data_IF_444575107411
#
_entry.id   IF_444575107411
#
_cell.length_a   1.000
_cell.length_b   1.000
_cell.length_c   1.000
_cell.angle_alpha   90.00
_cell.angle_beta   90.00
_cell.angle_gamma   90.00
#
_symmetry.space_group_name_H-M   'P 1'
#
loop_
_entity.id
_entity.type
_entity.pdbx_description
1 polymer ?
#
# COMPACT_ATOMS: atom_id res chain seq x y z
N UNK A 1 12.67 4.20 85.32
CA UNK A 1 12.01 3.16 84.77
C UNK A 1 10.86 3.77 83.51
N UNK A 2 11.26 4.58 82.77
CA UNK A 2 10.41 5.11 81.23
C UNK A 2 11.15 4.93 80.52
N UNK A 3 12.01 4.84 80.41
CA UNK A 3 13.37 4.55 78.96
C UNK A 3 13.30 3.35 78.25
N UNK A 4 12.84 2.06 79.37
CA UNK A 4 13.09 0.91 78.52
C UNK A 4 11.74 0.57 77.72
N UNK A 5 10.65 1.44 77.89
CA UNK A 5 9.57 0.99 77.21
C UNK A 5 9.44 1.41 75.51
N UNK A 6 10.40 2.25 75.48
CA UNK A 6 10.28 3.02 74.54
C UNK A 6 11.34 2.87 73.13
N UNK A 7 12.12 2.19 73.55
CA UNK A 7 13.06 1.00 72.52
C UNK A 7 12.66 -0.27 71.82
N UNK A 8 11.68 -1.05 72.69
CA UNK A 8 10.58 -1.86 72.17
C UNK A 8 10.12 -1.55 71.10
N UNK A 9 9.22 -0.24 70.91
CA UNK A 9 7.78 0.16 70.00
C UNK A 9 8.69 0.29 68.99
N UNK A 10 9.81 1.05 68.72
CA UNK A 10 10.61 1.59 67.74
C UNK A 10 11.29 0.33 66.94
N UNK A 11 11.73 -1.45 67.78
CA UNK A 11 12.31 -2.26 67.07
C UNK A 11 11.08 -2.86 66.14
N UNK A 12 10.16 -3.17 67.17
CA UNK A 12 8.78 -3.89 66.35
C UNK A 12 8.73 -2.91 64.69
N UNK A 13 8.29 -1.41 65.05
CA UNK A 13 8.38 -0.58 63.65
C UNK A 13 9.02 -1.26 62.39
N UNK A 14 10.08 -1.50 62.42
CA UNK A 14 11.00 -1.61 61.25
C UNK A 14 10.89 -2.72 60.11
N UNK A 15 10.73 -3.66 61.55
CA UNK A 15 10.27 -5.35 60.53
C UNK A 15 9.39 -5.43 59.75
N UNK A 16 8.37 -4.29 59.54
CA UNK A 16 7.19 -4.72 58.71
C UNK A 16 7.65 -3.79 56.98
N UNK A 17 8.69 -3.69 57.10
CA UNK A 17 8.99 -2.60 55.51
C UNK A 17 9.47 -3.59 54.74
N UNK A 18 9.89 -5.07 54.72
CA UNK A 18 10.97 -5.74 54.23
C UNK A 18 10.49 -7.16 53.11
N UNK A 19 8.71 -6.98 53.21
CA UNK A 19 8.20 -8.02 52.18
C UNK A 19 8.19 -7.44 50.71
N UNK A 20 8.59 -6.34 50.95
CA UNK A 20 8.48 -6.00 49.31
C UNK A 20 9.71 -5.58 48.07
N UNK A 21 10.86 -6.29 48.92
CA UNK A 21 12.15 -6.66 48.13
C UNK A 21 12.06 -8.14 47.92
N UNK A 22 11.34 -9.27 47.72
CA UNK A 22 10.96 -10.64 47.02
C UNK A 22 10.35 -10.89 45.77
N UNK A 23 11.00 -10.25 44.82
CA UNK A 23 10.70 -10.22 43.15
C UNK A 23 10.56 -11.69 42.51
N UNK A 24 10.02 -12.47 43.29
CA UNK A 24 9.17 -13.66 42.92
C UNK A 24 8.18 -13.51 41.78
N UNK A 25 8.05 -12.54 41.20
CA UNK A 25 6.41 -12.10 39.88
C UNK A 25 7.02 -12.68 39.02
N UNK A 26 7.31 -14.32 38.40
CA UNK A 26 7.82 -14.69 37.05
C UNK A 26 6.43 -16.36 37.08
N UNK A 27 5.91 -16.61 37.68
CA UNK A 27 5.28 -17.99 37.60
C UNK A 27 3.46 -17.82 37.69
N UNK A 28 2.63 -16.78 37.99
CA UNK A 28 1.44 -16.70 38.50
C UNK A 28 1.25 -16.08 37.17
N UNK A 29 1.80 -15.47 36.16
CA UNK A 29 1.78 -14.79 34.48
C UNK A 29 1.77 -15.69 33.43
N UNK A 30 2.34 -16.35 34.00
CA UNK A 30 2.62 -17.70 32.64
C UNK A 30 1.71 -18.92 32.83
N UNK A 31 0.55 -19.23 33.88
CA UNK A 31 -0.58 -19.77 33.89
C UNK A 31 -1.84 -18.81 33.31
N UNK A 32 -1.69 -17.44 33.89
CA UNK A 32 -2.78 -16.96 33.22
C UNK A 32 -2.96 -16.73 31.79
N UNK A 33 -1.60 -16.75 30.56
CA UNK A 33 -1.51 -16.75 29.65
C UNK A 33 -1.98 -18.20 28.63
N UNK A 34 -1.50 -19.07 29.34
CA UNK A 34 -1.62 -20.04 29.19
C UNK A 34 -3.63 -20.41 29.14
N UNK A 35 -4.46 -20.11 29.95
CA UNK A 35 -5.90 -19.59 29.83
C UNK A 35 -5.91 -18.64 29.27
N UNK A 36 -5.73 -18.11 28.63
CA UNK A 36 -6.06 -17.00 27.60
C UNK A 36 -5.88 -17.61 26.19
N UNK A 37 -4.84 -18.26 26.01
CA UNK A 37 -4.73 -18.82 24.87
C UNK A 37 -5.98 -20.28 24.32
N UNK A 38 -6.34 -20.28 25.52
CA UNK A 38 -7.64 -21.87 24.86
C UNK A 38 -8.97 -21.13 24.77
N UNK A 39 -8.74 -19.92 25.15
CA UNK A 39 -9.87 -18.99 24.85
C UNK A 39 -9.94 -18.34 23.25
N UNK A 40 -8.74 -17.95 22.82
CA UNK A 40 -8.52 -17.80 21.34
C UNK A 40 -9.19 -18.63 20.65
N UNK A 41 -9.02 -20.08 20.96
CA UNK A 41 -9.36 -21.34 20.02
C UNK A 41 -11.33 -21.15 19.66
N UNK A 42 -12.02 -20.80 20.82
CA UNK A 42 -13.33 -21.03 20.19
C UNK A 42 -14.11 -19.95 19.51
N UNK A 43 -12.90 -18.43 19.47
CA UNK A 43 -13.52 -17.58 18.97
C UNK A 43 -13.32 -17.78 17.23
N UNK A 44 -12.25 -18.90 16.69
CA UNK A 44 -12.43 -19.21 15.42
C UNK A 44 -13.60 -20.04 14.64
N UNK A 45 -14.35 -20.53 15.30
CA UNK A 45 -15.86 -20.87 15.25
C UNK A 45 -17.17 -20.32 14.34
N UNK A 46 -16.76 -19.14 13.94
CA UNK A 46 -17.47 -18.84 13.20
C UNK A 46 -17.25 -18.55 11.72
N UNK A 47 -18.46 -19.84 10.84
CA UNK A 47 -18.07 -19.63 9.46
C UNK A 47 -18.87 -18.77 8.59
N UNK A 48 -18.86 -17.60 9.21
CA UNK A 48 -19.50 -16.79 8.21
C UNK A 48 -18.93 -15.35 7.85
N UNK A 49 -17.68 -15.13 8.21
CA UNK A 49 -16.59 -14.34 7.32
C UNK A 49 -15.51 -14.79 6.65
N UNK A 50 -15.14 -16.39 6.84
CA UNK A 50 -14.26 -16.67 5.50
C UNK A 50 -15.07 -16.88 4.79
N UNK A 51 -16.62 -17.11 4.37
CA UNK A 51 -16.94 -17.27 3.09
C UNK A 51 -16.64 -16.06 2.35
N UNK A 52 -16.96 -14.78 2.99
CA UNK A 52 -16.95 -13.69 2.16
C UNK A 52 -15.61 -13.34 1.61
N UNK A 53 -14.52 -13.46 3.07
CA UNK A 53 -13.34 -12.98 2.52
C UNK A 53 -12.47 -13.76 1.29
N UNK A 54 -13.01 -15.23 1.20
CA UNK A 54 -12.85 -16.70 0.37
C UNK A 54 -13.54 -15.79 -1.14
N UNK A 55 -15.02 -15.44 -0.98
CA UNK A 55 -15.92 -14.94 -2.36
C UNK A 55 -14.95 -13.93 -3.40
N UNK A 56 -14.07 -12.86 -1.89
CA UNK A 56 -13.57 -11.57 -2.73
C UNK A 56 -12.38 -11.86 -3.13
N UNK A 57 -11.68 -12.86 -2.79
CA UNK A 57 -10.23 -13.62 -3.00
C UNK A 57 -10.51 -14.46 -4.37
N UNK A 58 -11.77 -14.83 -4.51
CA UNK A 58 -11.93 -15.41 -5.73
C UNK A 58 -12.30 -14.35 -6.82
N UNK A 59 -12.64 -13.23 -6.78
CA UNK A 59 -13.61 -12.36 -7.43
C UNK A 59 -11.83 -11.83 -7.72
N UNK A 60 -11.19 -11.50 -7.27
CA UNK A 60 -9.79 -10.87 -6.96
C UNK A 60 -8.68 -11.71 -8.41
N UNK A 61 -8.89 -13.10 -7.89
CA UNK A 61 -8.31 -14.02 -8.60
C UNK A 61 -8.41 -14.39 -10.35
N UNK A 62 -9.44 -13.80 -10.69
CA UNK A 62 -10.44 -13.89 -12.03
C UNK A 62 -9.89 -12.52 -12.68
N UNK A 63 -9.74 -11.31 -11.66
CA UNK A 63 -9.16 -10.16 -12.70
C UNK A 63 -8.13 -10.16 -13.42
N UNK A 64 -6.46 -10.70 -11.99
CA UNK A 64 -5.49 -10.90 -11.91
C UNK A 64 -5.19 -12.00 -13.56
N UNK A 65 -6.00 -12.80 -13.80
CA UNK A 65 -6.21 -14.08 -14.34
C UNK A 65 -6.40 -13.15 -16.17
N UNK A 66 -7.46 -12.49 -16.01
CA UNK A 66 -7.99 -11.52 -17.11
C UNK A 66 -6.71 -10.68 -17.81
N UNK A 67 -6.21 -9.56 -16.44
CA UNK A 67 -4.79 -9.49 -16.69
C UNK A 67 -3.73 -9.92 -17.58
N UNK A 68 -3.20 -11.43 -16.84
CA UNK A 68 -2.43 -11.95 -17.74
C UNK A 68 -2.51 -12.37 -19.32
N UNK A 69 -3.57 -12.52 -19.62
CA UNK A 69 -4.63 -13.01 -21.11
C UNK A 69 -4.33 -11.94 -21.75
N UNK A 70 -4.46 -10.36 -21.33
CA UNK A 70 -4.73 -9.28 -22.08
C UNK A 70 -3.49 -8.75 -22.34
N UNK A 71 -2.26 -8.77 -21.32
CA UNK A 71 -0.64 -8.82 -21.41
C UNK A 71 -0.11 -10.03 -22.16
N UNK A 72 -0.87 -11.04 -22.16
CA UNK A 72 -0.07 -12.15 -23.52
C UNK A 72 -0.20 -11.98 -24.86
N UNK A 73 -1.50 -11.21 -25.31
CA UNK A 73 -2.73 -10.24 -26.55
C UNK A 73 -1.53 -9.92 -26.91
N UNK A 74 -1.05 -8.19 -25.90
CA UNK A 74 -0.26 -7.37 -26.56
C UNK A 74 1.27 -7.28 -26.17
N UNK A 75 1.90 -8.36 -25.71
CA UNK A 75 3.25 -9.34 -26.05
C UNK A 75 3.45 -9.93 -27.20
N UNK A 76 2.38 -10.75 -27.58
CA UNK A 76 2.56 -11.42 -29.20
C UNK A 76 2.59 -10.22 -30.22
N UNK A 77 1.59 -8.85 -30.14
CA UNK A 77 1.14 -8.09 -31.10
C UNK A 77 2.67 -7.25 -30.93
N UNK A 78 3.41 -6.89 -29.57
CA UNK A 78 4.71 -6.60 -29.78
C UNK A 78 5.72 -6.84 -30.26
N UNK A 79 5.63 -8.50 -29.94
CA UNK A 79 6.75 -9.46 -31.11
C UNK A 79 6.32 -9.18 -32.44
N UNK A 80 5.34 -9.57 -32.93
CA UNK A 80 4.51 -9.37 -34.32
C UNK A 80 5.57 -7.96 -35.11
N UNK A 81 5.12 -6.67 -34.29
CA UNK A 81 5.61 -5.62 -34.45
C UNK A 81 7.42 -5.10 -34.38
N UNK A 82 7.81 -5.69 -33.83
CA UNK A 82 9.12 -5.42 -33.73
C UNK A 82 10.18 -6.64 -34.54
N UNK A 83 9.29 -8.25 -35.22
CA UNK A 83 9.94 -9.05 -35.83
C UNK A 83 9.24 -8.42 -37.17
N UNK A 84 8.55 -7.63 -37.89
CA UNK A 84 8.26 -6.92 -38.86
C UNK A 84 9.24 -5.51 -39.25
N UNK A 85 9.84 -5.21 -37.92
CA UNK A 85 10.69 -3.91 -38.45
C UNK A 85 12.18 -4.76 -38.51
N UNK A 86 12.35 -5.92 -38.33
CA UNK A 86 13.77 -6.18 -38.25
C UNK A 86 13.65 -6.81 -39.47
N UNK A 87 12.63 -7.04 -40.56
CA UNK A 87 12.83 -7.79 -41.83
C UNK A 87 12.12 -6.85 -42.62
N UNK A 88 11.48 -5.51 -42.11
CA UNK A 88 11.76 -4.66 -42.84
C UNK A 88 12.26 -3.58 -43.51
N UNK A 89 13.77 -4.15 -44.42
CA UNK A 89 14.38 -3.36 -45.46
C UNK A 89 14.60 -3.75 -47.35
N UNK A 90 12.95 -3.97 -47.02
CA UNK A 90 12.63 -4.58 -48.60
C UNK A 90 10.94 -4.29 -48.66
N UNK A 91 10.67 -3.05 -49.91
CA UNK A 91 9.03 -2.94 -50.48
C UNK A 91 8.70 -4.16 -50.87
N UNK A 92 7.39 -4.68 -49.80
CA UNK A 92 6.16 -5.53 -50.48
C UNK A 92 4.68 -4.46 -50.12
N UNK A 93 3.56 -4.59 -51.39
CA UNK A 93 2.43 -4.25 -50.98
C UNK A 93 1.98 -5.55 -50.41
N UNK A 94 1.28 -4.88 -49.21
CA UNK A 94 0.10 -5.85 -48.70
C UNK A 94 -1.18 -6.00 -49.52
N UNK A 95 -1.08 -7.17 -49.92
CA UNK A 95 -2.70 -7.90 -50.63
C UNK A 95 -3.16 -8.95 -49.31
N UNK A 96 -4.73 -8.56 -49.22
CA UNK A 96 -4.96 -9.58 -47.95
C UNK A 96 -5.41 -10.73 -48.39
N UNK A 97 -5.25 -12.01 -47.88
CA UNK A 97 -5.06 -13.28 -48.74
C UNK A 97 -6.44 -13.97 -46.90
N UNK A 98 -7.33 -14.38 -47.45
CA UNK A 98 -8.28 -14.54 -46.23
C UNK A 98 -7.92 -16.15 -46.13
N UNK A 99 -7.91 -16.70 -44.54
CA UNK A 99 -7.41 -17.55 -43.86
C UNK A 99 -8.55 -18.67 -43.98
N UNK A 100 -8.58 -20.15 -44.31
CA UNK A 100 -9.52 -21.11 -44.60
C UNK A 100 -9.94 -21.06 -43.12
N UNK A 101 -10.99 -21.64 -43.67
CA UNK A 101 -12.10 -22.43 -42.53
C UNK A 101 -11.35 -23.72 -41.78
N UNK A 102 -11.65 -23.20 -40.54
CA UNK A 102 -11.40 -24.50 -39.57
C UNK A 102 -12.20 -23.99 -38.57
N UNK A 103 -13.32 -25.16 -38.03
CA UNK A 103 -14.42 -25.22 -37.18
C UNK A 103 -13.52 -25.10 -35.48
N UNK A 104 -13.57 -24.37 -34.45
CA UNK A 104 -13.69 -24.36 -33.02
C UNK A 104 -14.63 -23.34 -32.52
N UNK A 105 -15.74 -24.37 -31.67
CA UNK A 105 -16.54 -24.37 -31.06
C UNK A 105 -16.29 -22.94 -29.82
N UNK A 106 -16.93 -21.73 -30.11
CA UNK A 106 -16.92 -21.40 -28.89
C UNK A 106 -16.50 -19.72 -28.70
N UNK A 107 -15.91 -19.22 -30.03
CA UNK A 107 -15.61 -17.70 -29.81
C UNK A 107 -16.69 -17.15 -30.53
N UNK A 108 -17.30 -16.19 -29.34
CA UNK A 108 -18.46 -15.24 -29.17
C UNK A 108 -17.74 -14.19 -29.97
N UNK A 109 -18.46 -13.64 -30.89
CA UNK A 109 -18.45 -12.74 -31.74
C UNK A 109 -17.75 -11.69 -31.06
N UNK A 110 -17.00 -10.82 -31.30
CA UNK A 110 -16.17 -9.23 -30.95
C UNK A 110 -17.07 -8.61 -32.01
N UNK A 111 -17.59 -7.92 -30.78
CA UNK A 111 -19.10 -7.04 -31.83
C UNK A 111 -17.85 -5.67 -31.97
N UNK A 112 -18.86 -4.75 -32.85
CA UNK A 112 -17.85 -3.81 -33.37
C UNK A 112 -16.76 -3.14 -32.41
N UNK A 113 -15.70 -2.66 -32.57
CA UNK A 113 -14.99 -2.01 -31.99
C UNK A 113 -15.34 -0.75 -31.75
N UNK A 114 -16.09 0.24 -30.86
CA UNK A 114 -15.92 1.26 -30.81
C UNK A 114 -14.72 1.75 -31.24
N UNK A 115 -14.30 2.73 -31.73
CA UNK A 115 -13.39 3.73 -32.32
C UNK A 115 -13.29 4.77 -31.37
N UNK A 116 -13.40 4.54 -30.00
CA UNK A 116 -13.34 6.21 -29.15
C UNK A 116 -11.35 5.71 -28.29
N UNK A 117 -10.76 6.70 -28.06
CA UNK A 117 -9.79 6.45 -27.53
C UNK A 117 -10.25 6.29 -25.94
N UNK A 118 -10.07 5.21 -25.56
CA UNK A 118 -10.38 5.33 -23.84
C UNK A 118 -9.14 5.92 -23.19
N UNK A 119 -9.71 6.27 -21.82
CA UNK A 119 -9.34 6.97 -20.80
C UNK A 119 -7.66 6.01 -20.17
N UNK A 120 -6.43 6.71 -20.22
CA UNK A 120 -5.41 5.36 -19.67
C UNK A 120 -4.69 5.85 -18.61
N UNK A 121 -4.48 5.68 -17.84
CA UNK A 121 -3.66 5.88 -16.63
C UNK A 121 -1.95 5.15 -16.98
N UNK A 122 -1.14 6.31 -16.58
CA UNK A 122 0.31 5.37 -16.86
C UNK A 122 1.24 5.83 -16.14
N UNK A 123 2.76 5.77 -15.81
CA UNK A 123 3.65 6.27 -15.14
C UNK A 123 3.25 6.57 -13.55
N UNK A 124 2.28 6.09 -13.05
CA UNK A 124 1.74 6.40 -11.71
C UNK A 124 2.68 6.34 -10.23
N UNK A 125 3.57 7.19 -9.80
CA UNK A 125 4.54 7.37 -8.76
C UNK A 125 4.35 8.08 -7.80
N UNK A 126 4.77 7.95 -6.38
CA UNK A 126 4.97 9.23 -5.48
C UNK A 126 5.94 9.74 -5.42
N UNK A 127 5.55 11.03 -5.11
CA UNK A 127 6.77 12.00 -4.87
C UNK A 127 6.66 13.01 -3.61
N UNK A 128 7.76 13.75 -3.79
CA UNK A 128 7.73 14.81 -2.64
C UNK A 128 7.29 16.47 -3.33
N UNK A 129 7.38 16.20 -4.48
CA UNK A 129 6.75 17.81 -5.44
C UNK A 129 6.69 16.95 -6.92
N UNK A 130 5.80 18.68 -6.66
CA UNK A 130 5.13 18.72 -8.01
C UNK A 130 5.94 19.47 -9.41
N UNK A 131 6.47 19.30 -9.76
CA UNK A 131 6.92 20.90 -11.08
C UNK A 131 5.36 21.60 -11.52
N UNK A 132 5.55 22.60 -11.05
CA UNK A 132 4.75 24.34 -11.53
C UNK A 132 4.22 24.13 -13.33
N UNK A 133 5.64 23.97 -13.83
CA UNK A 133 5.24 24.27 -15.24
C UNK A 133 4.50 22.74 -16.03
N UNK A 134 4.47 21.33 -15.86
CA UNK A 134 3.67 20.67 -16.09
C UNK A 134 3.11 19.61 -15.30
N UNK A 135 3.33 20.12 -13.82
CA UNK A 135 2.27 18.74 -13.21
C UNK A 135 3.06 17.48 -13.23
N UNK A 136 3.43 17.06 -13.25
CA UNK A 136 4.61 16.12 -13.23
C UNK A 136 4.98 16.34 -11.89
N UNK A 137 6.11 14.55 -11.73
CA UNK A 137 6.69 14.69 -10.23
C UNK A 137 8.07 15.40 -10.40
N UNK A 138 8.29 16.03 -9.56
CA UNK A 138 9.98 16.75 -9.71
C UNK A 138 10.71 15.85 -8.91
N UNK A 139 10.33 15.05 -7.84
CA UNK A 139 11.44 13.92 -6.86
C UNK A 139 10.25 12.62 -6.41
N UNK A 140 10.20 12.22 -7.47
CA UNK A 140 9.98 11.00 -7.33
C UNK A 140 10.23 9.97 -6.46
N UNK A 141 9.60 9.06 -5.24
CA UNK A 141 10.33 8.21 -4.48
C UNK A 141 9.11 7.66 -3.91
N UNK A 142 9.70 6.09 -3.67
CA UNK A 142 9.01 5.33 -2.50
C UNK A 142 9.32 4.91 -1.32
N UNK A 143 9.99 5.81 -0.75
CA UNK A 143 10.82 6.16 0.42
C UNK A 143 10.20 7.40 1.10
N UNK A 144 9.43 7.88 2.26
CA UNK A 144 9.28 9.15 2.54
C UNK A 144 9.79 9.27 4.48
N UNK A 145 9.82 10.64 4.56
CA UNK A 145 10.45 10.41 5.90
C UNK A 145 8.96 10.98 7.21
N UNK A 146 9.07 10.48 8.23
CA UNK A 146 7.76 10.79 9.02
C UNK A 146 6.98 12.44 9.28
N UNK A 147 8.32 13.53 8.91
CA UNK A 147 8.47 14.88 9.24
C UNK A 147 8.24 15.08 7.23
N UNK A 148 7.65 14.33 6.24
CA UNK A 148 7.27 15.35 5.25
C UNK A 148 6.02 15.86 5.52
N UNK A 149 5.84 17.41 4.81
CA UNK A 149 4.64 18.01 5.32
C UNK A 149 3.50 17.45 3.92
N UNK A 150 3.96 16.96 2.83
CA UNK A 150 3.19 16.42 2.20
C UNK A 150 3.65 14.88 1.10
N UNK A 151 3.15 14.19 0.31
CA UNK A 151 3.31 13.36 0.01
C UNK A 151 2.10 13.75 -1.20
N UNK A 152 2.67 13.49 -2.79
CA UNK A 152 1.80 13.25 -3.79
C UNK A 152 1.97 11.98 -4.35
N UNK A 153 0.53 11.93 -4.93
CA UNK A 153 0.65 10.72 -6.01
C UNK A 153 0.40 11.65 -7.25
N UNK A 154 1.11 11.03 -8.54
CA UNK A 154 0.78 11.65 -9.91
C UNK A 154 1.22 10.87 -10.75
N UNK A 155 0.22 10.83 -11.88
CA UNK A 155 0.13 9.71 -12.70
C UNK A 155 -0.01 10.75 -13.76
N UNK A 156 0.42 10.16 -15.32
CA UNK A 156 0.37 10.46 -16.75
C UNK A 156 -1.10 9.65 -17.12
N UNK A 157 -2.45 10.88 -17.41
CA UNK A 157 -3.53 10.79 -17.68
C UNK A 157 -3.75 10.91 -19.15
N UNK A 158 -4.11 9.77 -20.38
CA UNK A 158 -4.10 10.51 -21.19
C UNK A 158 -5.68 10.59 -21.70
N UNK A 159 -6.77 10.95 -23.18
CA UNK A 159 -7.44 10.89 -23.42
C UNK A 159 -8.59 11.34 -22.32
N UNK A 160 -8.54 11.98 -21.33
CA UNK A 160 -8.99 12.53 -20.16
C UNK A 160 -10.54 13.90 -20.50
N UNK A 161 -11.33 13.47 -20.20
CA UNK A 161 -12.27 14.22 -20.16
C UNK A 161 -12.88 15.34 -19.63
N UNK A 162 -13.50 16.23 -19.64
CA UNK A 162 -13.69 17.65 -19.07
C UNK A 162 -14.99 17.14 -18.53
N UNK A 163 -14.99 17.38 -16.30
CA UNK A 163 -15.83 17.35 -15.70
C UNK A 163 -15.69 15.41 -15.67
N UNK A 164 -14.88 14.93 -15.51
CA UNK A 164 -14.26 13.81 -14.91
C UNK A 164 -13.97 13.95 -13.76
N UNK A 165 -14.64 12.89 -12.59
CA UNK A 165 -13.84 13.53 -10.93
C UNK A 165 -12.55 12.11 -10.81
N UNK A 166 -11.30 13.42 -10.33
CA UNK A 166 -10.26 12.61 -10.22
C UNK A 166 -10.00 12.25 -8.97
N UNK A 167 -10.09 11.07 -7.96
CA UNK A 167 -9.86 10.78 -6.83
C UNK A 167 -8.47 10.16 -5.84
N UNK A 168 -8.35 9.87 -5.03
CA UNK A 168 -7.22 9.08 -4.40
C UNK A 168 -7.67 8.42 -2.95
N UNK A 169 -7.53 7.53 -3.02
CA UNK A 169 -7.72 6.69 -1.65
C UNK A 169 -6.32 6.43 -0.94
N UNK A 170 -6.40 6.99 0.10
CA UNK A 170 -5.26 6.56 0.58
C UNK A 170 -5.14 5.52 2.12
N UNK A 171 -4.59 4.24 1.88
CA UNK A 171 -4.30 3.53 2.75
C UNK A 171 -3.21 3.63 3.85
N UNK A 172 -3.34 3.20 4.97
CA UNK A 172 -1.83 3.55 5.89
C UNK A 172 -1.69 2.29 6.70
N UNK A 173 -0.91 1.22 6.43
CA UNK A 173 -0.73 -0.29 6.84
C UNK A 173 -1.67 -0.90 6.50
N UNK A 174 -2.60 -1.06 5.68
CA UNK A 174 -3.28 -1.77 5.02
C UNK A 174 -5.27 -0.93 5.45
N UNK A 175 -5.08 -0.39 5.90
CA UNK A 175 -6.39 0.59 6.86
C UNK A 175 -6.56 1.88 5.80
N UNK A 176 -7.99 1.86 5.41
CA UNK A 176 -8.12 3.22 5.14
C UNK A 176 -7.46 4.73 6.31
N UNK A 177 -6.71 5.30 5.69
CA UNK A 177 -6.81 6.76 6.11
C UNK A 177 -7.12 7.69 5.82
N UNK A 178 -7.31 8.16 4.58
CA UNK A 178 -8.04 9.49 3.68
C UNK A 178 -8.00 9.35 2.84
N UNK A 179 -9.79 9.39 2.19
CA UNK A 179 -10.49 8.98 0.93
C UNK A 179 -10.69 10.34 0.27
N UNK A 180 -10.05 10.77 -0.73
CA UNK A 180 -9.82 12.37 -1.58
C UNK A 180 -10.97 12.21 -2.46
N UNK A 181 -11.99 11.83 -2.73
CA UNK A 181 -13.10 11.30 -3.47
C UNK A 181 -13.10 12.35 -5.03
N UNK A 182 -12.43 13.86 -3.98
CA UNK A 182 -12.29 14.69 -5.40
C UNK A 182 -11.19 15.56 -5.37
N UNK A 183 -10.21 14.62 -5.94
CA UNK A 183 -8.82 15.63 -6.07
C UNK A 183 -8.88 16.99 -6.57
N UNK A 184 -9.16 16.53 -8.18
CA UNK A 184 -9.45 17.41 -9.15
C UNK A 184 -10.51 16.82 -10.10
N UNK A 185 -11.02 18.13 -11.07
CA UNK A 185 -11.91 17.95 -11.88
C UNK A 185 -11.59 18.64 -12.73
N UNK A 186 -10.86 18.49 -13.87
CA UNK A 186 -10.68 18.99 -15.27
C UNK A 186 -11.56 19.73 -16.29
N UNK A 187 -11.46 21.22 -16.31
CA UNK A 187 -12.03 22.26 -16.54
C UNK A 187 -12.55 21.61 -18.93
N UNK A 188 -11.46 20.71 -19.14
CA UNK A 188 -11.46 20.52 -20.49
C UNK A 188 -10.54 19.48 -20.83
N UNK A 189 -10.92 19.20 -21.95
CA UNK A 189 -10.80 17.63 -22.53
C UNK A 189 -9.17 17.68 -22.51
N UNK A 190 -8.35 17.13 -22.48
CA UNK A 190 -6.52 16.54 -22.10
C UNK A 190 -6.42 15.59 -23.29
N UNK A 191 -5.82 15.70 -23.86
CA UNK A 191 -5.06 14.61 -24.98
C UNK A 191 -3.71 13.94 -23.97
N UNK A 192 -3.07 14.37 -23.26
CA UNK A 192 -2.21 13.78 -22.00
C UNK A 192 -2.03 15.10 -21.51
N UNK A 193 -2.13 14.69 -19.83
CA UNK A 193 -1.71 15.17 -18.67
C UNK A 193 -0.96 14.73 -17.34
N UNK A 194 -0.37 15.45 -17.05
CA UNK A 194 0.32 14.69 -15.62
C UNK A 194 -0.92 15.74 -14.40
N UNK A 195 -1.64 14.54 -14.00
CA UNK A 195 -2.60 14.98 -12.60
C UNK A 195 -2.05 14.21 -11.63
N UNK A 196 -1.99 14.91 -10.54
CA UNK A 196 -1.76 14.84 -8.92
C UNK A 196 -2.83 14.83 -8.21
N UNK A 197 -2.55 13.92 -7.08
CA UNK A 197 -3.57 14.19 -5.64
C UNK A 197 -2.30 14.21 -4.32
N UNK A 198 -2.90 14.83 -3.48
CA UNK A 198 -1.99 15.30 -2.23
C UNK A 198 -2.46 14.55 -1.18
N UNK A 199 -1.76 14.22 0.08
CA UNK A 199 -1.78 13.62 1.39
C UNK A 199 -1.22 14.66 1.99
N UNK A 200 -1.74 14.89 3.24
CA UNK A 200 -0.71 15.81 4.28
C UNK A 200 -1.19 14.49 5.98
N UNK A 201 -0.37 14.47 6.91
CA UNK A 201 -0.58 14.11 7.95
C UNK A 201 -1.34 15.16 8.82
N UNK A 202 -2.26 13.82 9.33
CA UNK A 202 -3.20 13.96 10.42
C UNK A 202 -2.98 14.48 11.41
N UNK A 203 -1.76 14.36 11.99
CA UNK A 203 -1.08 15.23 13.13
C UNK A 203 0.36 16.12 12.69
N UNK A 204 1.31 15.80 13.39
CA UNK A 204 2.56 16.56 13.42
C UNK A 204 3.38 15.98 12.31
N UNK A 205 2.73 14.40 11.95
CA UNK A 205 3.60 13.53 11.23
C UNK A 205 3.07 12.24 11.13
N UNK A 206 3.41 11.96 9.65
CA UNK A 206 3.21 10.65 9.14
C UNK A 206 3.38 9.56 10.16
N UNK A 207 2.47 8.29 9.83
CA UNK A 207 2.69 7.27 10.23
C UNK A 207 3.46 6.39 9.58
N UNK A 208 4.99 5.86 10.64
CA UNK A 208 5.59 5.05 10.02
C UNK A 208 4.81 3.67 9.38
N UNK A 209 5.69 3.14 8.37
CA UNK A 209 5.17 1.57 7.77
C UNK A 209 4.70 1.79 6.31
N UNK A 210 4.07 0.70 5.56
CA UNK A 210 3.80 0.64 4.47
C UNK A 210 2.44 1.23 4.46
N UNK A 211 2.54 2.27 3.60
CA UNK A 211 1.65 2.96 2.56
C UNK A 211 1.12 2.70 1.35
N UNK A 212 -0.20 2.68 0.84
CA UNK A 212 -0.44 2.59 -0.63
C UNK A 212 -1.54 3.78 -0.83
N UNK A 213 -1.84 3.73 -2.18
CA UNK A 213 -2.29 5.34 -2.92
C UNK A 213 -3.43 4.23 -3.74
N UNK A 214 -4.73 4.43 -4.38
CA UNK A 214 -5.51 3.81 -5.24
C UNK A 214 -5.75 5.36 -6.13
N UNK A 215 -5.90 5.28 -7.44
CA UNK A 215 -6.28 6.44 -8.01
C UNK A 215 -7.65 6.01 -8.74
N UNK A 216 -8.38 7.00 -8.70
CA UNK A 216 -10.04 6.69 -9.03
C UNK A 216 -9.99 7.68 -10.12
N UNK A 217 -10.97 7.42 -11.36
CA UNK A 217 -11.28 8.27 -11.95
C UNK A 217 -12.92 7.99 -11.91
N UNK A 218 -13.95 8.72 -11.76
CA UNK A 218 -15.56 8.64 -11.62
C UNK A 218 -15.99 7.30 -10.65
N UNK A 219 -14.67 7.47 -9.31
CA UNK A 219 -15.15 6.44 -8.84
C UNK A 219 -14.48 4.57 -8.92
N UNK A 220 -14.22 4.85 -10.05
CA UNK A 220 -13.76 3.24 -10.24
C UNK A 220 -12.06 3.44 -10.43
N UNK A 221 -11.29 2.74 -9.87
CA UNK A 221 -9.74 2.20 -9.93
C UNK A 221 -8.97 1.95 -10.97
N UNK A 222 -8.54 3.55 -11.33
CA UNK A 222 -7.30 2.99 -12.51
C UNK A 222 -6.22 2.38 -12.18
N UNK A 223 -5.58 3.17 -11.21
CA UNK A 223 -4.31 2.75 -11.00
C UNK A 223 -3.99 3.07 -9.36
N UNK A 224 -2.40 2.67 -9.03
CA UNK A 224 -2.19 2.15 -7.20
C UNK A 224 -0.36 2.27 -7.76
N UNK A 225 -0.55 2.90 -6.66
CA UNK A 225 1.07 3.11 -6.05
C UNK A 225 1.64 2.49 -4.31
N UNK A 226 2.74 2.09 -4.49
CA UNK A 226 2.90 1.65 -3.10
C UNK A 226 4.24 2.73 -2.34
N UNK A 227 4.24 2.44 -1.08
CA UNK A 227 5.13 3.18 -0.90
C UNK A 227 5.52 3.16 0.62
N UNK A 228 6.76 3.78 1.14
CA UNK A 228 7.12 3.33 2.75
C UNK A 228 7.14 4.78 3.36
N UNK A 229 7.08 4.86 4.53
CA UNK A 229 7.52 5.73 5.83
C UNK A 229 8.54 5.80 6.49
N UNK A 230 9.36 5.95 6.84
CA UNK A 230 10.13 5.62 7.64
C UNK A 230 10.68 6.76 8.74
N UNK A 231 10.97 6.06 9.68
CA UNK A 231 11.67 7.38 10.57
C UNK A 231 13.17 6.87 10.94
N UNK A 232 14.26 7.97 10.20
CA UNK A 232 15.08 7.51 10.16
C UNK A 232 16.36 8.13 11.36
N UNK A 233 15.44 8.92 12.83
CA UNK A 233 15.93 9.28 13.59
C UNK A 233 15.54 8.41 14.72
N UNK A 234 14.95 7.35 14.77
CA UNK A 234 14.94 6.36 15.45
C UNK A 234 15.60 4.88 15.16
N UNK A 235 16.15 5.36 13.92
CA UNK A 235 17.16 3.95 13.24
C UNK A 235 18.67 4.31 13.80
N UNK A 236 19.02 5.76 14.08
CA UNK A 236 20.69 5.84 15.06
C UNK A 236 20.47 5.91 16.39
N UNK A 237 19.99 4.62 16.69
CA UNK A 237 19.88 4.82 18.42
C UNK A 237 21.34 3.98 18.37
N UNK A 238 22.34 4.31 19.00
CA UNK A 238 23.99 3.63 18.91
C UNK A 238 23.88 1.80 19.58
N UNK A 239 24.04 0.99 19.01
CA UNK A 239 24.27 -0.16 20.27
C UNK A 239 25.53 0.39 20.95
N UNK A 240 25.12 0.40 22.83
CA UNK A 240 25.82 0.58 23.56
C UNK A 240 27.39 -0.51 23.56
N UNK A 241 27.84 0.19 22.97
CA UNK A 241 29.06 -0.73 22.60
C UNK A 241 29.75 -0.83 24.30
N UNK A 242 28.87 -2.40 24.79
CA UNK A 242 29.82 -2.08 25.79
C UNK A 242 31.26 -2.64 26.46
N UNK A 243 31.67 -1.03 26.97
CA UNK A 243 32.85 -0.94 27.32
C UNK A 243 32.87 -1.82 28.51
N UNK A 244 33.90 -2.85 28.51
CA UNK A 244 34.20 -3.35 29.29
C UNK A 244 35.84 -3.06 29.45
N UNK A 245 35.78 -2.51 30.81
CA UNK A 245 36.59 -1.34 31.72
C UNK A 245 37.70 -3.16 32.23
N UNK A 246 38.50 -3.02 32.03
CA UNK A 246 39.54 -4.13 32.54
C UNK A 246 39.75 -3.21 34.04
N UNK A 247 39.34 -4.28 34.90
CA UNK A 247 39.97 -3.72 36.47
C UNK A 247 41.14 -4.37 36.53
N UNK A 248 42.06 -3.22 36.78
CA UNK A 248 43.24 -3.82 37.40
C UNK A 248 43.91 -3.70 38.53
#
# INVERSE_FOLDING_TARGET
MRVRLSLIVVLAALLSACDSFNGGANVNDLETRNAQLQGTIEGLGTPGATIAALQMTADRGMMLQAEMNSVQGTALAVQGTLTAYQLGNGSFVAQPTPPPAGVTPGAVASGPTPGGSQTMFSNTTTSSGVRDEDGCASAPSAVFEVYEDQIYVVTTITNLKAGSVLGARWLANGSLFFDDAQCWIPSEDWASVCAWCAITPDTDTFETGNWSVELLLDGQLYSQAQFQVVDSSQQAAPTEEFQVTPQQ
#
